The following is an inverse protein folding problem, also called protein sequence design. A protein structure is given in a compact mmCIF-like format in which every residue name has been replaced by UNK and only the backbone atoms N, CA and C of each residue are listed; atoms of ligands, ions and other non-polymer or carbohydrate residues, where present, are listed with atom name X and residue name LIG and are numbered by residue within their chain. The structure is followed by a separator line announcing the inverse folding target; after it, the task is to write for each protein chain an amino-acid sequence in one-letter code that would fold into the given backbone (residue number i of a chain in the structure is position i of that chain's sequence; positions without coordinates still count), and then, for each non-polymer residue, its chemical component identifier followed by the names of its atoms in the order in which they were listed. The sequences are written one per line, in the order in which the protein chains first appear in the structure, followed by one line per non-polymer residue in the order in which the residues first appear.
data_IF_427610282527
#
_entry.id   IF_427610282527
#
_cell.length_a   1.000
_cell.length_b   1.000
_cell.length_c   1.000
_cell.angle_alpha   90.00
_cell.angle_beta   90.00
_cell.angle_gamma   90.00
#
_symmetry.space_group_name_H-M   'P 1'
#
loop_
_entity.id
_entity.type
_entity.pdbx_description
1 polymer ?
#
# COMPACT_ATOMS: atom_id res chain seq x y z
N UNK A 1 -16.37 9.57 20.15
CA UNK A 1 -16.08 9.34 21.38
C UNK A 1 -15.41 8.92 22.31
N UNK A 2 -15.17 8.96 23.80
CA UNK A 2 -14.23 8.08 24.04
C UNK A 2 -15.45 7.19 24.90
N UNK A 3 -15.26 5.83 24.52
CA UNK A 3 -15.56 4.78 25.53
C UNK A 3 -14.75 3.80 26.46
N UNK A 4 -14.97 3.74 27.20
CA UNK A 4 -14.52 3.62 28.55
C UNK A 4 -15.72 2.09 28.96
N UNK A 5 -15.16 1.39 29.47
CA UNK A 5 -15.45 0.40 30.52
C UNK A 5 -15.02 0.42 31.67
N UNK A 6 -15.60 0.61 33.03
CA UNK A 6 -15.30 0.27 34.03
C UNK A 6 -15.53 -1.12 34.72
N UNK A 7 -15.09 -1.84 35.64
CA UNK A 7 -15.43 -2.51 36.44
C UNK A 7 -16.12 -2.19 37.43
N UNK A 8 -16.72 -3.11 38.39
CA UNK A 8 -17.56 -2.96 39.30
C UNK A 8 -17.02 -2.13 40.76
N UNK A 9 -15.93 -1.83 40.61
CA UNK A 9 -14.96 -0.44 41.46
C UNK A 9 -14.88 1.02 40.92
N UNK A 10 -15.19 1.18 39.46
CA UNK A 10 -15.11 2.32 39.11
C UNK A 10 -14.08 2.48 38.39
N UNK A 11 -12.79 1.41 38.43
CA UNK A 11 -11.52 1.57 37.77
C UNK A 11 -11.75 1.46 36.03
N UNK A 12 -11.35 1.82 35.09
CA UNK A 12 -11.44 1.95 34.17
C UNK A 12 -10.27 0.60 33.74
N UNK A 13 -10.90 -0.52 33.08
CA UNK A 13 -10.58 -1.87 32.92
C UNK A 13 -10.30 -1.98 31.16
N UNK A 14 -10.93 -0.87 30.32
CA UNK A 14 -10.94 -1.19 28.66
C UNK A 14 -10.96 -0.07 28.05
N UNK A 15 -10.13 0.45 27.76
CA UNK A 15 -9.84 2.02 26.94
C UNK A 15 -10.26 1.85 25.57
N UNK A 16 -11.25 2.05 24.72
CA UNK A 16 -11.46 2.38 23.47
C UNK A 16 -11.27 3.41 23.03
N UNK A 17 -10.16 3.54 22.35
CA UNK A 17 -9.50 4.55 21.71
C UNK A 17 -10.48 4.43 19.81
N UNK A 18 -11.41 5.29 20.11
CA UNK A 18 -11.98 5.32 18.82
C UNK A 18 -11.04 6.50 18.09
N UNK A 19 -10.43 7.39 18.34
CA UNK A 19 -9.26 7.38 17.76
C UNK A 19 -8.00 7.04 18.11
N UNK A 20 -7.19 6.09 17.90
CA UNK A 20 -5.99 5.82 17.79
C UNK A 20 -5.41 7.01 16.56
N UNK A 21 -5.17 7.99 16.70
CA UNK A 21 -4.67 8.81 15.44
C UNK A 21 -3.32 9.02 15.04
N UNK A 22 -2.36 7.44 15.06
CA UNK A 22 -1.68 6.71 14.60
C UNK A 22 -1.94 6.64 13.35
N UNK A 23 -1.30 7.57 12.25
CA UNK A 23 -0.80 6.78 10.79
C UNK A 23 -1.66 5.86 10.15
N UNK A 24 -2.72 5.82 9.91
CA UNK A 24 -4.02 4.64 9.16
C UNK A 24 -3.75 4.55 8.05
N UNK A 25 -2.58 4.61 7.38
CA UNK A 25 -2.49 4.82 5.85
C UNK A 25 -2.66 3.12 6.02
N UNK A 26 -3.35 2.66 4.66
CA UNK A 26 -3.85 1.94 4.27
C UNK A 26 -2.66 1.83 2.91
N UNK A 27 -1.78 0.85 2.44
CA UNK A 27 -1.37 0.21 1.49
C UNK A 27 -1.80 -0.39 0.37
N UNK A 28 -2.03 0.37 -1.04
CA UNK A 28 -3.13 -0.01 -1.90
C UNK A 28 -1.77 -0.37 -2.93
N UNK A 29 -1.45 -1.29 -4.31
CA UNK A 29 -1.10 -0.94 -5.26
C UNK A 29 -2.16 -0.99 -6.36
N UNK A 30 -2.24 0.42 -7.17
CA UNK A 30 -2.95 1.25 -7.81
C UNK A 30 -2.46 0.68 -9.21
N UNK A 31 -3.46 -0.24 -9.91
CA UNK A 31 -3.87 -0.70 -11.32
C UNK A 31 -4.43 0.71 -12.21
N UNK A 32 -5.39 1.45 -11.25
CA UNK A 32 -6.18 2.61 -12.12
C UNK A 32 -5.86 3.65 -11.25
N UNK A 33 -5.70 4.88 -12.27
CA UNK A 33 -5.63 6.14 -11.93
C UNK A 33 -5.97 7.01 -12.98
N UNK A 34 -6.52 8.04 -12.33
CA UNK A 34 -6.79 8.79 -13.00
C UNK A 34 -5.81 9.72 -14.33
N UNK A 35 -6.01 9.55 -15.48
CA UNK A 35 -5.77 10.07 -16.48
C UNK A 35 -6.72 11.45 -17.10
N UNK A 36 -5.35 12.51 -17.20
CA UNK A 36 -6.14 13.86 -17.96
C UNK A 36 -6.10 13.24 -20.02
N UNK A 37 -7.19 12.73 -19.89
CA UNK A 37 -7.59 13.09 -21.85
C UNK A 37 -8.35 14.00 -22.27
N UNK A 38 -7.98 14.83 -23.10
CA UNK A 38 -9.09 16.04 -23.78
C UNK A 38 -9.34 16.64 -22.77
N UNK A 39 -9.08 17.19 -21.24
CA UNK A 39 -9.74 18.25 -20.79
C UNK A 39 -11.07 17.60 -19.37
N UNK A 40 -11.09 16.49 -19.86
CA UNK A 40 -12.41 15.69 -18.92
C UNK A 40 -11.52 14.56 -18.39
N UNK A 41 -11.87 15.00 -16.64
CA UNK A 41 -11.01 14.34 -15.79
C UNK A 41 -12.06 12.96 -15.31
N UNK A 42 -11.47 11.71 -15.74
CA UNK A 42 -11.95 10.62 -15.35
C UNK A 42 -11.55 10.37 -14.12
N UNK A 43 -12.16 10.80 -12.90
CA UNK A 43 -11.44 10.56 -11.15
C UNK A 43 -11.71 9.23 -11.15
N UNK A 44 -11.29 8.19 -11.48
CA UNK A 44 -11.29 6.79 -10.81
C UNK A 44 -10.07 5.94 -9.68
N UNK A 45 -10.31 5.66 -9.20
CA UNK A 45 -9.08 5.06 -8.98
C UNK A 45 -9.15 3.59 -8.42
N UNK A 46 -8.69 2.40 -9.02
CA UNK A 46 -8.66 1.46 -8.31
C UNK A 46 -7.15 0.49 -7.89
N UNK A 47 -7.41 -0.22 -7.22
CA UNK A 47 -6.21 -1.24 -7.00
C UNK A 47 -6.26 -2.26 -6.24
N UNK A 48 -5.23 -3.26 -5.35
CA UNK A 48 -5.10 -4.53 -5.00
C UNK A 48 -4.20 -3.96 -3.29
N UNK A 49 -5.38 -4.38 -2.52
CA UNK A 49 -4.72 -5.00 -1.43
C UNK A 49 -4.60 -5.98 -0.85
N UNK A 50 -3.37 -7.10 -0.76
CA UNK A 50 -3.74 -8.19 0.16
C UNK A 50 -4.64 -9.27 -0.87
N UNK A 51 -3.88 -9.17 -2.16
CA UNK A 51 -4.65 -9.88 -2.96
C UNK A 51 -6.17 -9.45 -3.54
N UNK A 52 -6.74 -8.49 -3.50
CA UNK A 52 -7.81 -8.37 -3.75
C UNK A 52 -7.91 -6.95 -4.43
N UNK A 53 -8.58 -7.22 -5.54
CA UNK A 53 -9.31 -5.82 -6.14
C UNK A 53 -10.07 -5.17 -5.75
N UNK A 54 -9.40 -3.76 -5.66
CA UNK A 54 -10.99 -2.41 -4.84
C UNK A 54 -11.37 -1.26 -5.85
N UNK A 55 -11.90 -1.02 -6.22
CA UNK A 55 -12.22 0.77 -6.15
C UNK A 55 -12.01 1.26 -5.46
N UNK A 56 -11.69 2.67 -5.15
CA UNK A 56 -11.71 3.31 -4.03
C UNK A 56 -12.78 4.45 -4.41
N UNK A 57 -13.39 5.01 -3.57
CA UNK A 57 -14.47 5.96 -3.75
C UNK A 57 -13.76 7.04 -3.65
N UNK A 58 -13.19 8.35 -3.98
CA UNK A 58 -12.68 9.63 -3.96
C UNK A 58 -13.53 10.53 -4.04
N UNK A 59 -14.82 10.13 -4.06
CA UNK A 59 -16.34 11.72 -4.28
C UNK A 59 -15.84 12.46 -5.34
N UNK A 60 -15.17 12.25 -6.59
CA UNK A 60 -14.54 12.90 -6.94
C UNK A 60 -13.24 14.30 -6.98
N UNK A 61 -12.63 13.46 -6.11
CA UNK A 61 -11.66 14.10 -6.08
C UNK A 61 -10.07 13.77 -6.56
N UNK A 62 -9.49 14.51 -7.00
CA UNK A 62 -8.34 14.24 -7.85
C UNK A 62 -7.37 13.92 -6.77
N UNK A 63 -6.33 13.27 -6.51
CA UNK A 63 -4.87 12.94 -5.59
C UNK A 63 -3.65 13.24 -5.96
N UNK A 64 -3.38 13.41 -7.32
CA UNK A 64 -2.34 13.68 -8.30
C UNK A 64 -1.35 12.81 -7.95
N UNK A 65 -1.77 10.94 -7.61
CA UNK A 65 -1.01 10.01 -7.84
C UNK A 65 -1.31 9.03 -9.32
N UNK A 66 -0.39 8.16 -9.31
CA UNK A 66 -0.20 7.68 -10.56
C UNK A 66 -0.64 6.03 -10.23
N UNK A 67 -0.55 5.05 -11.62
CA UNK A 67 -0.55 3.57 -11.36
C UNK A 67 0.73 3.06 -10.16
N UNK A 68 1.09 2.32 -9.14
CA UNK A 68 1.91 1.91 -8.35
C UNK A 68 1.16 2.01 -7.12
N UNK A 69 2.41 2.02 -5.79
CA UNK A 69 1.96 1.65 -4.69
C UNK A 69 1.75 2.99 -4.61
N UNK A 70 0.57 3.31 -3.52
CA UNK A 70 -0.09 4.47 -2.54
C UNK A 70 -0.79 4.05 -1.38
N UNK A 71 -0.22 5.41 -0.77
CA UNK A 71 -0.79 4.89 0.78
C UNK A 71 -2.02 6.13 0.51
N UNK A 72 -3.23 4.93 1.71
CA UNK A 72 -4.94 5.73 1.44
C UNK A 72 -5.20 5.75 3.09
N UNK A 73 -5.87 6.93 3.08
CA UNK A 73 -6.45 7.36 4.29
C UNK A 73 -7.83 7.78 4.19
N UNK A 74 -8.87 7.21 4.56
CA UNK A 74 -10.31 7.15 4.20
C UNK A 74 -10.88 7.89 5.74
N UNK A 75 -12.47 8.46 5.22
CA UNK A 75 -12.69 8.94 6.15
C UNK A 75 -13.93 8.01 6.52
N UNK A 76 -14.43 8.03 8.09
CA UNK A 76 -15.34 7.31 8.55
C UNK A 76 -16.37 6.73 7.87
N UNK A 77 -17.04 6.71 6.77
CA UNK A 77 -18.19 6.24 5.47
C UNK A 77 -16.93 5.50 4.66
N UNK A 78 -15.57 5.33 4.86
CA UNK A 78 -15.19 4.51 4.00
C UNK A 78 -14.52 5.61 2.35
N UNK A 79 -15.07 6.47 2.22
CA UNK A 79 -14.46 7.56 1.17
C UNK A 79 -12.88 7.47 1.89
N UNK A 80 -12.32 8.10 -0.14
CA UNK A 80 -10.85 8.43 0.03
C UNK A 80 -10.44 9.92 1.16
N UNK A 81 -10.05 9.82 1.94
CA UNK A 81 -9.80 11.24 2.48
C UNK A 81 -8.64 11.72 1.80
N UNK A 82 -7.81 11.05 1.77
CA UNK A 82 -6.01 11.43 1.07
C UNK A 82 -5.77 10.29 0.76
N UNK A 83 -4.68 10.59 -0.30
CA UNK A 83 -3.68 9.53 -0.94
C UNK A 83 -2.24 10.20 -1.74
N UNK A 84 -1.45 9.20 -1.64
CA UNK A 84 -0.09 9.84 -1.76
C UNK A 84 0.98 8.66 -1.77
N UNK A 85 1.31 8.70 -3.13
CA UNK A 85 2.45 8.38 -3.72
C UNK A 85 3.33 7.80 -2.77
N UNK A 86 3.61 6.36 -2.95
CA UNK A 86 5.00 5.84 -2.56
C UNK A 86 6.07 5.96 -3.03
N UNK A 87 7.57 5.86 -2.74
CA UNK A 87 8.57 5.76 -3.32
C UNK A 87 9.07 4.46 -3.91
N UNK A 88 8.97 4.06 -5.42
CA UNK A 88 9.57 3.22 -5.99
C UNK A 88 11.19 3.15 -5.89
N UNK A 89 11.65 1.99 -5.59
CA UNK A 89 13.12 1.49 -5.31
C UNK A 89 13.38 0.14 -6.03
N UNK A 90 14.41 0.39 -6.89
CA UNK A 90 14.92 -1.10 -7.51
C UNK A 90 15.43 -1.30 -6.59
N UNK A 91 15.00 -3.27 -6.53
CA UNK A 91 16.01 -3.68 -5.39
C UNK A 91 16.35 -4.78 -5.95
N UNK A 92 18.15 -4.89 -5.09
CA UNK A 92 18.75 -5.58 -5.80
C UNK A 92 19.30 -6.34 -4.64
N UNK A 93 18.53 -6.81 -3.01
CA UNK A 93 18.65 -7.86 -2.56
C UNK A 93 17.35 -7.97 -2.01
N UNK A 94 16.76 -9.05 -1.00
CA UNK A 94 15.92 -9.50 -0.02
C UNK A 94 16.13 -10.52 1.12
N UNK A 95 15.95 -10.08 2.00
CA UNK A 95 16.14 -10.99 3.42
C UNK A 95 14.35 -11.10 4.12
N UNK A 96 14.48 -12.05 5.11
CA UNK A 96 12.77 -11.86 5.82
C UNK A 96 12.37 -10.67 5.85
N UNK A 97 13.27 -9.79 6.73
CA UNK A 97 12.72 -8.62 7.23
C UNK A 97 13.62 -6.85 6.53
N UNK A 98 14.65 -7.46 5.34
CA UNK A 98 15.23 -5.98 4.93
C UNK A 98 15.48 -6.52 3.56
N UNK A 99 15.13 -5.44 2.58
CA UNK A 99 15.20 -5.38 1.21
C UNK A 99 16.87 -4.12 0.99
N UNK A 100 17.26 -4.53 0.16
CA UNK A 100 18.53 -3.54 -0.21
C UNK A 100 18.03 -2.98 -1.49
N UNK A 101 18.29 -1.67 -2.28
CA UNK A 101 17.86 -1.20 -3.22
C UNK A 101 18.87 0.22 -3.23
N UNK A 102 19.77 0.45 -4.33
CA UNK A 102 20.80 1.78 -4.55
C UNK A 102 21.70 2.04 -3.30
N UNK A 103 22.13 1.00 -2.63
CA UNK A 103 23.04 0.83 -1.25
C UNK A 103 22.05 1.48 -0.29
N UNK A 104 21.20 1.52 -0.04
CA UNK A 104 20.13 2.27 1.05
C UNK A 104 19.45 0.50 1.58
N UNK A 105 19.37 -0.14 2.76
CA UNK A 105 18.76 -0.91 3.26
C UNK A 105 17.44 -0.36 3.86
N UNK A 106 16.24 -0.78 4.00
CA UNK A 106 14.97 -0.87 3.82
C UNK A 106 14.66 -1.61 4.98
N UNK A 107 14.05 -1.53 5.79
CA UNK A 107 12.81 -2.48 6.62
C UNK A 107 11.77 -2.97 5.51
N UNK A 108 11.32 -3.97 5.65
CA UNK A 108 9.99 -4.76 4.89
C UNK A 108 8.96 -4.48 6.59
N UNK A 109 7.73 -3.87 5.80
CA UNK A 109 6.51 -4.23 7.15
C UNK A 109 6.26 -5.54 7.04
N UNK A 110 6.03 -5.96 7.94
CA UNK A 110 5.46 -7.13 9.05
C UNK A 110 4.09 -7.70 7.88
N UNK A 111 3.56 -6.74 6.92
CA UNK A 111 2.30 -7.29 6.32
C UNK A 111 3.18 -6.88 4.88
N UNK A 112 4.14 -6.32 4.50
CA UNK A 112 4.61 -6.36 3.06
C UNK A 112 3.64 -7.28 2.37
N UNK A 113 2.59 -6.58 1.01
CA UNK A 113 2.56 -7.08 0.27
C UNK A 113 3.38 -7.25 -1.03
N UNK A 114 3.18 -8.56 -1.44
CA UNK A 114 4.31 -9.07 -2.87
C UNK A 114 3.19 -9.63 -4.17
N UNK A 115 3.72 -8.91 -5.08
CA UNK A 115 2.45 -9.42 -6.48
C UNK A 115 3.83 -9.47 -7.32
N UNK A 116 3.86 -10.68 -7.89
CA UNK A 116 4.24 -11.56 -9.15
C UNK A 116 3.51 -10.50 -10.57
N UNK A 117 3.86 -10.25 -11.01
CA UNK A 117 3.78 -9.03 -12.22
C UNK A 117 3.80 -10.05 -13.67
N UNK A 118 2.35 -10.40 -14.09
CA UNK A 118 2.94 -11.40 -15.38
C UNK A 118 1.54 -11.31 -16.21
N UNK A 119 2.29 -11.59 -17.51
CA UNK A 119 0.98 -11.52 -18.52
C UNK A 119 0.13 -13.38 -18.43
N UNK A 120 -1.00 -13.06 -18.45
CA UNK A 120 -1.82 -14.01 -18.59
C UNK A 120 -1.71 -14.59 -20.49
N UNK A 121 -2.52 -15.93 -20.02
CA UNK A 121 -2.31 -16.18 -21.45
C UNK A 121 -3.11 -15.80 -22.99
N UNK A 122 -3.90 -14.46 -22.45
CA UNK A 122 -4.67 -13.35 -23.12
C UNK A 122 -3.94 -12.34 -23.67
N UNK A 123 -2.22 -12.42 -23.00
CA UNK A 123 -1.80 -11.20 -23.03
C UNK A 123 -2.05 -9.66 -21.99
N UNK A 124 -3.10 -10.13 -21.28
CA UNK A 124 -3.43 -9.28 -20.69
C UNK A 124 -2.21 -8.97 -19.09
N UNK A 125 -1.72 -8.21 -18.79
CA UNK A 125 -1.03 -8.10 -17.51
C UNK A 125 -1.53 -8.26 -16.31
N UNK A 126 -1.34 -8.89 -15.40
CA UNK A 126 -2.13 -9.32 -14.12
C UNK A 126 -1.08 -9.18 -13.10
N UNK A 127 -1.37 -9.02 -12.00
CA UNK A 127 -1.16 -9.33 -10.81
C UNK A 127 -1.63 -10.36 -9.69
N UNK A 128 -0.57 -11.10 -9.46
CA UNK A 128 -0.78 -12.29 -8.35
C UNK A 128 -0.53 -12.04 -7.04
N UNK A 129 -0.67 -12.29 -5.87
CA UNK A 129 -0.23 -12.17 -4.96
C UNK A 129 0.50 -13.50 -4.20
N UNK A 130 2.04 -13.65 -4.02
CA UNK A 130 2.41 -14.30 -3.58
C UNK A 130 3.04 -14.33 -2.31
N UNK A 131 3.84 -15.62 -1.87
CA UNK A 131 4.89 -14.73 -0.54
C UNK A 131 5.81 -14.68 -0.62
N UNK A 132 6.97 -13.61 0.07
CA UNK A 132 8.40 -13.25 0.44
C UNK A 132 9.38 -14.13 -0.57
N UNK A 133 8.76 -14.98 0.07
CA UNK A 133 9.94 -16.28 0.02
C UNK A 133 9.74 -17.43 -1.55
N UNK A 134 8.90 -17.19 -2.48
CA UNK A 134 8.81 -17.49 -3.58
C UNK A 134 9.45 -16.36 -4.74
N UNK A 135 10.00 -14.85 -4.53
CA UNK A 135 10.52 -14.54 -5.32
C UNK A 135 12.09 -14.06 -4.46
N UNK A 136 13.22 -13.91 -5.61
CA UNK A 136 14.32 -13.50 -5.14
C UNK A 136 14.77 -12.76 -6.37
N UNK A 137 15.79 -11.98 -5.95
CA UNK A 137 16.68 -10.17 -7.25
C UNK A 137 17.35 -11.33 -8.45
N UNK A 138 18.19 -12.52 -8.25
CA UNK A 138 18.37 -13.27 -9.00
C UNK A 138 17.39 -13.64 -10.54
N UNK A 139 16.32 -14.13 -10.06
CA UNK A 139 15.40 -14.36 -11.10
C UNK A 139 14.34 -13.25 -11.63
N UNK A 140 14.12 -12.25 -10.58
CA UNK A 140 13.11 -11.38 -10.93
C UNK A 140 13.75 -10.21 -10.73
N UNK A 141 13.33 -9.27 -11.25
CA UNK A 141 13.64 -7.55 -11.23
C UNK A 141 12.18 -7.53 -9.83
N UNK A 142 13.00 -6.45 -9.28
CA UNK A 142 12.19 -6.56 -7.84
C UNK A 142 12.19 -5.17 -7.77
N UNK A 143 10.83 -4.08 -7.78
CA UNK A 143 10.56 -3.39 -7.42
C UNK A 143 9.99 -3.03 -6.31
N UNK A 144 10.29 -2.70 -5.34
CA UNK A 144 9.98 -1.89 -3.42
C UNK A 144 8.91 -0.68 -3.65
N UNK A 145 8.13 -0.51 -3.64
CA UNK A 145 7.10 0.75 -2.75
C UNK A 145 7.52 1.00 -1.31
N UNK A 146 8.43 1.97 -1.12
CA UNK A 146 8.84 2.90 0.35
C UNK A 146 7.50 3.75 0.52
N UNK A 147 7.19 3.98 1.85
CA UNK A 147 6.11 4.96 2.90
C UNK A 147 7.38 5.89 3.02
N UNK A 148 7.73 6.99 2.54
CA UNK A 148 8.31 8.13 2.68
C UNK A 148 7.42 9.32 3.37
N UNK A 149 6.75 8.71 4.24
CA UNK A 149 5.69 10.06 4.62
C UNK A 149 5.94 10.83 5.64
N UNK A 150 7.60 10.66 6.44
CA UNK A 150 7.51 11.13 7.43
C UNK A 150 7.11 10.69 9.00
N UNK A 151 5.97 10.00 8.73
CA UNK A 151 5.56 9.19 9.93
C UNK A 151 6.78 7.97 10.47
N UNK A 152 6.96 7.85 12.30
CA UNK A 152 7.56 7.40 12.86
C UNK A 152 7.63 5.94 12.21
N UNK A 153 6.27 5.35 11.93
CA UNK A 153 6.56 4.05 11.90
C UNK A 153 6.61 3.42 10.21
N UNK A 154 6.76 4.98 9.43
CA UNK A 154 7.37 5.14 8.20
C UNK A 154 8.76 4.86 7.54
N UNK A 155 8.82 5.20 6.32
CA UNK A 155 10.32 4.14 6.04
C UNK A 155 10.73 2.99 5.61
N UNK A 156 9.45 2.07 5.23
CA UNK A 156 9.66 0.49 5.31
C UNK A 156 8.67 0.48 3.61
N UNK A 157 9.53 -1.18 3.30
CA UNK A 157 9.09 -1.50 2.13
C UNK A 157 7.55 -1.81 1.98
N UNK A 158 6.27 -1.65 2.03
CA UNK A 158 5.03 -1.79 1.60
C UNK A 158 4.70 -3.22 1.07
N UNK A 159 4.77 -2.71 -0.46
CA UNK A 159 4.64 -3.39 -1.29
C UNK A 159 5.57 -3.85 -2.26
N UNK A 160 6.26 -4.95 -2.66
CA UNK A 160 6.97 -5.20 -3.98
C UNK A 160 6.12 -5.94 -4.96
N UNK A 161 7.14 -5.65 -6.58
CA UNK A 161 6.05 -6.49 -7.37
C UNK A 161 7.89 -6.62 -7.74
N UNK A 162 7.47 -7.95 -8.19
CA UNK A 162 8.53 -9.30 -9.11
C UNK A 162 8.08 -9.48 -10.56
N UNK A 163 8.82 -9.21 -11.14
CA UNK A 163 8.88 -9.12 -12.94
C UNK A 163 10.06 -10.28 -13.25
N UNK A 164 9.16 -11.85 -13.99
CA UNK A 164 10.60 -12.25 -14.49
C UNK A 164 11.61 -11.66 -15.46
N UNK A 165 12.79 -12.06 -15.21
CA UNK A 165 13.88 -11.58 -16.18
C UNK A 165 13.73 -12.11 -17.22
#
# INVERSE_FOLDING_TARGET
MRYYITNTDGEITHLILDDATGDTWSFYYLTTAPEKTDGTLSVSYAGLKNGTSSSLDNNGKYFGVTTGGAGVQFNSDGTVKNMRQLTSVTLDSLSSVSAMGGNTTYTLDTGVQVYLRKLDPSYTMNYYQVSLSSINAADYKLTGWVDQFGCTAGGRVRIIIAEEK
#
